data_IF_314504722474
#
_entry.id   IF_314504722474
#
_cell.length_a   1.000
_cell.length_b   1.000
_cell.length_c   1.000
_cell.angle_alpha   90.00
_cell.angle_beta   90.00
_cell.angle_gamma   90.00
#
_symmetry.space_group_name_H-M   'P 1'
#
loop_
_entity.id
_entity.type
_entity.pdbx_description
1 polymer ?
#
# COMPACT_ATOMS: atom_id res chain seq x y z
N UNK A 1 19.13 28.97 5.14
CA UNK A 1 17.83 28.11 5.34
C UNK A 1 16.96 27.96 4.03
N UNK A 2 16.77 26.60 3.92
CA UNK A 2 15.75 25.81 3.03
C UNK A 2 14.58 26.34 2.90
N UNK A 3 13.84 26.97 1.91
CA UNK A 3 12.27 27.19 2.37
C UNK A 3 11.31 25.95 1.71
N UNK A 4 10.42 25.60 2.86
CA UNK A 4 9.16 24.59 2.48
C UNK A 4 8.01 24.94 2.11
N UNK A 5 7.69 24.53 1.48
CA UNK A 5 6.23 24.96 1.13
C UNK A 5 4.90 23.63 1.67
N UNK A 6 3.80 23.65 2.23
CA UNK A 6 3.03 22.67 2.60
C UNK A 6 2.00 22.93 1.72
N UNK A 7 1.34 22.15 1.01
CA UNK A 7 -0.04 22.17 0.29
C UNK A 7 -1.13 21.42 0.94
N UNK A 8 -1.83 21.40 1.40
CA UNK A 8 -2.91 20.82 2.31
C UNK A 8 -2.69 20.74 3.88
N UNK A 9 -3.47 21.41 4.84
CA UNK A 9 -2.93 21.24 6.17
C UNK A 9 -4.34 20.28 7.02
N UNK A 10 -4.42 19.30 6.19
CA UNK A 10 -5.26 18.07 6.98
C UNK A 10 -4.18 17.42 7.92
N UNK A 11 -4.96 16.10 7.94
CA UNK A 11 -3.76 15.10 9.05
C UNK A 11 -2.63 14.91 8.65
N UNK A 12 -1.99 15.49 7.77
CA UNK A 12 -0.67 14.78 7.36
C UNK A 12 0.31 16.36 7.09
N UNK A 13 -0.55 17.13 6.39
CA UNK A 13 0.32 18.29 6.53
C UNK A 13 0.54 19.02 7.82
N UNK A 14 -0.69 18.79 8.91
CA UNK A 14 -0.30 19.46 9.95
C UNK A 14 0.75 18.29 10.84
N UNK A 15 0.60 17.47 10.45
CA UNK A 15 1.54 16.15 11.15
C UNK A 15 2.89 16.42 10.24
N UNK A 16 3.02 17.15 9.38
CA UNK A 16 4.93 17.23 8.55
C UNK A 16 5.01 18.73 9.46
N UNK A 17 4.22 19.44 9.50
CA UNK A 17 4.65 20.85 10.21
C UNK A 17 4.88 20.75 11.48
N UNK A 18 4.41 19.89 12.42
CA UNK A 18 4.42 19.32 13.73
C UNK A 18 6.29 18.49 13.55
N UNK A 19 6.38 17.65 12.78
CA UNK A 19 7.78 16.62 12.71
C UNK A 19 8.81 17.97 12.43
N UNK A 20 8.78 18.62 11.65
CA UNK A 20 9.47 19.52 11.23
C UNK A 20 10.18 20.70 12.22
N UNK A 21 9.02 21.21 12.58
CA UNK A 21 9.15 22.27 14.25
C UNK A 21 9.98 21.51 15.22
N UNK A 22 9.08 19.95 15.70
CA UNK A 22 9.60 19.36 16.84
C UNK A 22 11.01 18.72 16.88
N UNK A 23 11.19 18.52 15.66
CA UNK A 23 12.54 17.77 15.34
C UNK A 23 13.87 18.98 14.84
N UNK A 24 13.22 19.95 14.72
CA UNK A 24 13.98 20.77 13.75
C UNK A 24 15.93 21.21 13.63
N UNK A 25 15.94 21.28 15.11
CA UNK A 25 17.72 21.35 15.49
C UNK A 25 18.42 19.53 14.65
N UNK A 26 17.48 18.94 15.02
CA UNK A 26 18.12 17.62 14.32
C UNK A 26 18.04 17.34 13.11
N UNK A 27 17.36 18.21 12.58
CA UNK A 27 17.18 17.71 10.98
C UNK A 27 18.12 18.97 10.12
N UNK A 28 18.44 20.47 11.09
CA UNK A 28 19.22 21.44 10.61
C UNK A 28 20.26 20.75 10.57
N UNK A 29 21.21 19.61 11.64
CA UNK A 29 22.54 18.86 11.65
C UNK A 29 22.55 18.12 11.08
N UNK A 30 21.85 17.17 10.21
CA UNK A 30 21.39 16.63 8.90
C UNK A 30 21.71 16.83 7.76
N UNK A 31 20.88 17.94 7.54
CA UNK A 31 20.84 18.53 6.34
C UNK A 31 22.14 19.82 5.84
N UNK A 32 22.49 19.83 7.02
CA UNK A 32 23.61 20.97 7.19
C UNK A 32 23.41 22.79 7.14
N UNK A 33 21.94 22.94 6.65
CA UNK A 33 21.52 23.82 6.63
C UNK A 33 19.96 23.92 7.69
N UNK A 34 19.38 25.18 7.97
CA UNK A 34 18.04 25.43 9.01
C UNK A 34 17.07 24.45 7.50
N UNK A 35 15.94 23.97 7.86
CA UNK A 35 14.64 24.19 7.83
C UNK A 35 13.33 25.02 7.89
N UNK A 36 12.68 25.68 6.63
CA UNK A 36 11.67 26.65 7.25
C UNK A 36 10.41 26.78 6.62
N UNK A 37 9.64 26.51 7.34
CA UNK A 37 8.13 26.26 6.53
C UNK A 37 7.63 27.59 5.88
N UNK A 38 8.12 28.35 5.18
CA UNK A 38 7.50 29.57 4.73
C UNK A 38 5.68 29.82 4.25
N UNK A 39 5.82 28.27 3.60
CA UNK A 39 4.21 28.96 3.45
C UNK A 39 3.14 27.71 3.90
N UNK A 40 1.86 27.59 4.13
CA UNK A 40 1.03 26.36 4.42
C UNK A 40 0.09 26.98 3.48
N UNK A 41 -0.68 26.09 2.42
CA UNK A 41 -1.42 26.07 1.25
C UNK A 41 -3.02 25.82 1.75
N UNK A 42 -4.07 25.87 2.18
CA UNK A 42 -4.95 25.73 2.37
C UNK A 42 -6.14 26.41 2.17
N UNK A 43 -7.59 26.00 1.74
CA UNK A 43 -9.09 26.70 1.72
C UNK A 43 -9.28 27.25 2.85
N UNK A 44 -9.10 26.68 4.31
CA UNK A 44 -9.44 27.05 5.69
C UNK A 44 -8.77 28.09 6.15
N UNK A 45 -9.34 28.54 7.21
CA UNK A 45 -8.38 29.33 8.03
C UNK A 45 -8.01 28.31 9.32
N UNK A 46 -6.83 28.87 10.21
CA UNK A 46 -7.03 27.89 11.35
C UNK A 46 -6.14 29.05 12.43
N UNK A 47 -7.46 29.60 12.76
CA UNK A 47 -7.29 30.63 14.00
C UNK A 47 -6.80 30.18 15.55
N UNK A 48 -5.26 31.16 15.49
CA UNK A 48 -4.24 30.19 17.09
C UNK A 48 -3.71 29.38 16.99
N UNK A 49 -3.61 28.65 15.33
CA UNK A 49 -2.80 27.21 15.10
C UNK A 49 -1.51 28.51 14.66
N UNK A 50 -0.40 27.32 14.54
CA UNK A 50 0.98 27.88 14.66
C UNK A 50 1.08 28.24 13.23
N UNK A 51 0.64 27.18 12.23
CA UNK A 51 0.56 27.72 10.98
C UNK A 51 -0.38 29.35 10.54
N UNK A 52 -1.17 29.80 11.32
CA UNK A 52 -1.95 30.93 11.11
C UNK A 52 -0.77 31.85 10.40
N UNK A 53 0.31 32.31 10.74
CA UNK A 53 1.16 33.20 10.54
C UNK A 53 2.24 32.73 9.14
N UNK A 54 2.25 32.08 8.36
CA UNK A 54 2.36 31.56 7.10
C UNK A 54 0.91 31.01 6.20
N UNK A 55 -0.20 31.08 6.70
CA UNK A 55 -0.71 30.71 5.98
C UNK A 55 -1.47 31.67 4.61
N UNK A 56 -1.82 30.71 3.19
CA UNK A 56 -1.81 31.37 2.60
C UNK A 56 -3.07 30.62 1.49
N UNK A 57 -3.89 31.06 0.66
CA UNK A 57 -5.06 30.70 -0.10
C UNK A 57 -4.98 30.62 -1.37
N UNK A 58 -3.36 31.06 -2.16
CA UNK A 58 -3.15 31.77 -3.30
C UNK A 58 -2.07 30.37 -3.82
N UNK A 59 -2.02 29.26 -4.30
CA UNK A 59 -0.87 28.40 -4.61
C UNK A 59 0.08 29.28 -5.69
N UNK A 60 -0.13 30.64 -6.06
CA UNK A 60 1.30 31.37 -6.57
C UNK A 60 1.90 31.89 -6.09
N UNK A 61 1.27 31.96 -4.60
CA UNK A 61 2.41 32.79 -3.38
C UNK A 61 3.32 31.90 -3.43
N UNK A 62 3.43 30.66 -3.28
CA UNK A 62 4.10 29.73 -3.27
C UNK A 62 5.34 29.56 -4.98
N UNK A 63 4.36 29.27 -6.06
CA UNK A 63 5.05 29.31 -6.83
C UNK A 63 6.09 29.78 -7.49
N UNK A 64 5.61 31.55 -7.61
CA UNK A 64 6.37 32.63 -7.98
C UNK A 64 7.29 32.68 -6.78
N UNK A 65 7.51 32.27 -5.86
CA UNK A 65 8.76 32.42 -4.68
C UNK A 65 9.92 31.97 -4.76
N UNK A 66 10.77 32.54 -5.58
CA UNK A 66 12.11 31.79 -5.89
C UNK A 66 12.69 31.11 -4.70
N UNK A 67 12.43 31.55 -3.64
CA UNK A 67 12.70 31.33 -2.25
C UNK A 67 12.79 29.84 -1.91
N UNK A 68 10.89 29.57 -2.40
CA UNK A 68 10.65 27.75 -2.26
C UNK A 68 11.46 27.05 -2.36
N UNK A 69 12.15 26.12 -2.13
CA UNK A 69 13.09 24.86 -2.61
C UNK A 69 12.20 23.73 -2.85
N UNK A 70 11.00 23.23 -1.68
CA UNK A 70 10.67 22.05 -1.53
C UNK A 70 9.41 22.22 -1.38
N UNK A 71 8.26 21.57 -1.96
CA UNK A 71 6.73 21.63 -2.08
C UNK A 71 6.59 20.31 -1.76
N UNK A 72 5.72 20.29 -0.78
CA UNK A 72 5.28 18.87 -0.36
C UNK A 72 3.70 19.14 0.19
N UNK A 73 3.04 17.94 -1.00
CA UNK A 73 1.95 18.07 -1.31
C UNK A 73 1.05 16.59 -0.35
N UNK A 74 0.32 17.11 0.43
CA UNK A 74 -0.58 16.76 1.31
C UNK A 74 -2.27 16.59 1.24
N UNK A 75 -2.78 16.89 -0.19
CA UNK A 75 -3.89 17.32 -0.28
C UNK A 75 -4.87 16.47 -0.44
N UNK A 76 -3.84 15.24 -1.44
CA UNK A 76 -5.29 13.94 -1.43
C UNK A 76 -6.06 14.25 -2.95
N UNK A 77 -5.79 12.92 -3.73
CA UNK A 77 -6.86 12.72 -5.23
C UNK A 77 -5.82 13.38 -6.09
N UNK A 78 -6.48 13.26 -6.86
CA UNK A 78 -5.68 13.53 -8.37
C UNK A 78 -5.49 15.42 -8.90
N UNK A 79 -6.60 16.21 -8.34
CA UNK A 79 -7.06 17.31 -8.52
C UNK A 79 -6.93 18.28 -7.61
N UNK A 80 -6.44 19.29 -7.12
CA UNK A 80 -5.88 20.05 -7.60
C UNK A 80 -4.18 19.44 -7.97
N UNK A 81 -3.93 17.81 -6.75
CA UNK A 81 -2.32 18.07 -6.74
C UNK A 81 -1.92 17.57 -7.67
N UNK A 82 -2.29 16.99 -9.07
CA UNK A 82 -1.00 16.51 -10.37
C UNK A 82 -0.26 18.47 -11.01
N UNK A 83 -1.83 19.01 -11.06
CA UNK A 83 -1.23 20.36 -11.53
C UNK A 83 -0.53 21.39 -10.66
N UNK A 84 -0.43 21.27 -9.70
CA UNK A 84 0.44 22.09 -8.85
C UNK A 84 1.35 21.31 -8.39
N UNK A 85 1.87 20.13 -8.35
CA UNK A 85 3.02 19.40 -8.36
C UNK A 85 3.69 19.15 -10.02
N UNK A 86 2.97 18.97 -10.64
CA UNK A 86 3.87 19.58 -12.10
C UNK A 86 4.53 20.98 -12.62
N UNK A 87 3.42 21.81 -11.78
CA UNK A 87 4.03 23.63 -12.40
C UNK A 87 5.03 23.38 -11.04
N UNK A 88 5.30 23.30 -10.39
CA UNK A 88 6.44 23.35 -9.16
C UNK A 88 7.38 22.65 -9.42
N UNK A 89 7.39 21.33 -9.91
CA UNK A 89 8.40 20.61 -10.85
C UNK A 89 9.06 21.45 -12.06
N UNK A 90 7.95 21.89 -12.80
CA UNK A 90 8.54 22.92 -13.92
C UNK A 90 9.23 24.09 -13.61
N UNK A 91 8.74 24.82 -12.33
CA UNK A 91 9.44 26.08 -11.41
C UNK A 91 10.82 25.72 -10.95
N UNK A 92 11.38 24.40 -11.07
CA UNK A 92 12.37 23.58 -10.31
C UNK A 92 12.66 23.85 -8.73
N UNK A 93 11.62 23.43 -8.50
CA UNK A 93 10.87 23.36 -7.15
C UNK A 93 10.98 21.57 -6.83
N UNK A 94 11.77 21.17 -5.72
CA UNK A 94 11.73 19.67 -5.32
C UNK A 94 10.40 19.35 -5.02
N UNK A 95 9.54 18.23 -4.96
CA UNK A 95 8.30 18.11 -4.40
C UNK A 95 8.50 16.79 -4.03
N UNK A 96 7.76 16.77 -2.51
CA UNK A 96 7.59 15.28 -1.54
C UNK A 96 6.12 15.21 -1.43
N UNK A 97 5.46 13.88 -1.80
CA UNK A 97 3.88 13.76 -1.48
C UNK A 97 3.60 12.28 -0.93
N UNK A 98 2.10 12.40 -0.21
CA UNK A 98 2.02 11.34 0.30
C UNK A 98 0.90 10.27 -0.15
N UNK A 99 0.40 10.86 -1.73
CA UNK A 99 -0.47 10.95 -2.19
C UNK A 99 -0.38 9.87 -3.57
N UNK A 100 -0.70 8.49 -2.75
CA UNK A 100 -0.52 7.09 -3.79
C UNK A 100 -1.40 7.78 -4.71
N UNK A 101 -2.11 7.84 -5.04
CA UNK A 101 -3.14 8.26 -6.12
C UNK A 101 -2.72 9.38 -7.58
N UNK A 102 -1.85 9.83 -6.59
CA UNK A 102 -1.29 10.66 -7.81
C UNK A 102 -0.02 10.24 -8.30
N UNK A 103 0.91 9.65 -7.48
CA UNK A 103 2.11 8.29 -7.66
C UNK A 103 1.40 7.31 -8.83
N UNK A 104 0.29 7.03 -8.19
CA UNK A 104 0.10 5.67 -9.11
C UNK A 104 -0.46 6.12 -10.82
N UNK A 105 -1.38 7.15 -10.85
CA UNK A 105 -2.13 7.74 -11.68
C UNK A 105 -0.66 8.07 -12.95
N UNK A 106 0.31 9.18 -11.90
CA UNK A 106 1.30 10.03 -12.68
C UNK A 106 2.46 9.93 -12.40
N UNK A 107 2.99 8.60 -11.41
CA UNK A 107 4.52 9.21 -11.11
C UNK A 107 5.32 8.90 -12.12
N UNK A 108 5.23 7.94 -13.33
CA UNK A 108 6.15 8.26 -14.32
C UNK A 108 6.52 9.21 -14.80
N UNK A 109 5.28 10.18 -14.99
CA UNK A 109 5.47 11.70 -15.91
C UNK A 109 6.49 12.61 -15.09
N UNK A 110 5.76 12.45 -13.73
CA UNK A 110 5.82 13.45 -12.58
C UNK A 110 7.40 13.33 -12.45
N UNK A 111 7.96 11.84 -12.10
CA UNK A 111 9.41 11.77 -12.37
C UNK A 111 10.38 12.11 -13.31
N UNK A 112 9.86 11.96 -14.72
CA UNK A 112 10.79 12.05 -15.67
C UNK A 112 10.58 13.73 -15.93
N UNK A 113 9.59 14.57 -15.35
CA UNK A 113 10.08 16.04 -15.40
C UNK A 113 10.65 15.77 -14.62
N UNK A 114 10.80 15.83 -13.04
CA UNK A 114 11.74 15.88 -12.18
C UNK A 114 13.41 16.00 -12.88
N UNK A 115 13.44 14.79 -13.46
CA UNK A 115 14.84 14.79 -14.05
C UNK A 115 15.26 15.43 -14.92
N UNK A 116 14.57 15.69 -15.85
CA UNK A 116 14.36 17.02 -16.95
C UNK A 116 14.87 18.37 -16.22
N UNK A 117 14.37 18.72 -15.05
CA UNK A 117 14.46 19.89 -14.13
C UNK A 117 15.29 19.56 -13.54
N UNK A 118 15.87 18.66 -13.08
CA UNK A 118 17.02 18.18 -12.11
C UNK A 118 16.62 18.68 -10.71
N UNK A 119 15.64 18.01 -10.63
CA UNK A 119 15.04 18.28 -8.61
C UNK A 119 14.23 17.09 -8.75
N UNK A 120 13.97 16.78 -7.55
CA UNK A 120 13.25 15.68 -6.90
C UNK A 120 11.83 15.83 -6.80
N UNK A 121 11.47 14.05 -6.95
CA UNK A 121 9.73 13.77 -6.77
C UNK A 121 9.91 12.74 -6.05
N UNK A 122 9.35 12.96 -4.86
CA UNK A 122 9.71 11.74 -3.85
C UNK A 122 8.28 11.27 -3.12
N UNK A 123 8.24 9.96 -2.93
CA UNK A 123 7.27 9.70 -2.54
C UNK A 123 6.64 8.72 -1.51
N UNK A 124 7.34 8.34 -0.68
CA UNK A 124 7.85 7.79 0.67
C UNK A 124 6.33 7.48 1.10
N UNK A 125 5.87 8.16 1.75
CA UNK A 125 4.81 8.49 2.63
C UNK A 125 3.51 7.88 1.80
N UNK A 126 3.41 7.69 0.50
CA UNK A 126 2.22 6.98 -0.58
C UNK A 126 2.26 5.49 0.26
N UNK A 127 3.40 4.85 0.17
CA UNK A 127 3.13 3.47 0.77
C UNK A 127 3.52 3.22 1.74
N UNK A 128 3.14 2.41 2.70
CA UNK A 128 3.45 1.48 3.70
C UNK A 128 3.18 3.11 4.84
N UNK A 129 2.76 4.23 5.35
CA UNK A 129 2.57 4.98 5.98
C UNK A 129 3.93 5.64 6.47
N UNK A 130 4.38 4.82 7.13
CA UNK A 130 5.94 5.33 8.27
C UNK A 130 6.75 4.40 8.48
N UNK A 131 6.75 3.12 7.34
CA UNK A 131 7.42 2.23 6.79
C UNK A 131 8.09 2.67 5.90
N UNK A 132 9.71 2.83 5.80
CA UNK A 132 10.60 3.39 4.68
C UNK A 132 10.82 2.09 3.61
N UNK A 133 10.16 1.97 3.16
CA UNK A 133 10.26 0.98 2.10
C UNK A 133 10.51 1.62 0.28
N UNK A 134 10.07 2.52 0.04
CA UNK A 134 10.68 3.23 -1.13
C UNK A 134 12.05 3.53 -1.05
N UNK A 135 12.51 4.05 0.24
CA UNK A 135 14.11 4.04 0.13
C UNK A 135 14.61 3.57 0.40
N UNK A 136 13.75 1.85 0.73
CA UNK A 136 15.02 0.85 0.97
C UNK A 136 15.12 0.21 -0.70
N UNK A 137 13.85 0.09 -1.03
CA UNK A 137 14.37 0.14 -2.38
C UNK A 137 15.23 0.33 -3.14
N UNK A 138 15.02 2.19 -3.30
CA UNK A 138 16.06 3.16 -3.81
C UNK A 138 17.71 3.44 -3.65
N UNK A 139 17.84 2.90 -2.27
CA UNK A 139 19.32 3.26 -1.62
C UNK A 139 19.76 2.12 -0.99
N UNK A 140 18.99 0.65 -0.66
CA UNK A 140 19.42 0.26 0.40
C UNK A 140 19.72 -1.39 -0.33
N UNK A 141 18.64 -1.24 -1.30
CA UNK A 141 18.90 -2.51 -2.10
C UNK A 141 19.00 -2.65 -3.51
N UNK A 142 19.66 -1.47 -3.36
CA UNK A 142 20.03 -1.25 -5.35
C UNK A 142 21.20 -2.35 -6.12
N UNK A 143 21.46 -3.29 -5.17
CA UNK A 143 22.49 -3.92 -5.62
C UNK A 143 22.01 -5.29 -5.55
N UNK A 144 20.39 -5.44 -5.37
CA UNK A 144 19.64 -7.03 -5.44
C UNK A 144 18.65 -6.46 -6.85
N UNK A 145 18.49 -7.74 -7.19
CA UNK A 145 17.25 -7.95 -8.21
C UNK A 145 16.13 -8.80 -7.54
N UNK A 146 15.67 -7.41 -7.12
CA UNK A 146 14.22 -7.96 -6.13
C UNK A 146 12.99 -8.79 -7.04
N UNK A 147 13.07 -9.78 -7.03
CA UNK A 147 11.74 -10.67 -7.42
C UNK A 147 10.28 -11.40 -7.13
N UNK A 148 10.26 -10.49 -5.76
CA UNK A 148 8.94 -10.79 -5.12
C UNK A 148 9.01 -9.60 -4.15
N UNK A 149 7.44 -9.01 -4.51
CA UNK A 149 7.25 -7.93 -3.26
C UNK A 149 5.37 -8.60 -3.27
N UNK A 150 5.53 -8.74 -1.62
CA UNK A 150 4.04 -9.06 -0.91
C UNK A 150 4.20 -8.31 0.19
N UNK A 151 2.84 -7.64 1.06
CA UNK A 151 2.77 -7.82 2.02
C UNK A 151 0.92 -7.53 2.38
N UNK A 152 0.92 -6.56 3.83
CA UNK A 152 -0.52 -6.02 4.40
C UNK A 152 -0.25 -4.87 4.18
N UNK A 153 -0.85 -4.41 3.00
CA UNK A 153 -0.37 -3.03 2.65
C UNK A 153 -1.94 -1.64 3.10
N UNK A 154 -2.76 -2.53 4.07
CA UNK A 154 -3.87 -1.91 3.92
C UNK A 154 -4.54 -2.04 5.40
N UNK A 155 -4.30 -0.56 6.33
CA UNK A 155 -4.89 -0.92 7.86
C UNK A 155 -6.13 -1.58 8.06
N UNK A 156 -6.82 -0.40 7.53
CA UNK A 156 -8.28 -0.84 7.59
C UNK A 156 -8.77 -2.77 7.41
N UNK A 157 -8.52 -2.98 6.28
CA UNK A 157 -8.96 -4.25 6.13
C UNK A 157 -8.31 -4.71 7.18
N UNK A 158 -6.63 -5.05 7.29
CA UNK A 158 -6.29 -6.07 8.30
C UNK A 158 -7.13 -5.56 9.51
N UNK A 159 -7.15 -4.25 10.28
CA UNK A 159 -8.35 -4.46 11.50
C UNK A 159 -9.09 -4.83 11.51
N UNK A 160 -10.28 -5.05 10.63
CA UNK A 160 -11.69 -5.62 10.09
C UNK A 160 -10.76 -7.17 10.25
N UNK A 161 -10.05 -7.95 9.32
CA UNK A 161 -9.94 -9.44 9.84
C UNK A 161 -9.32 -9.46 10.77
N UNK A 162 -8.48 -9.05 11.91
CA UNK A 162 -7.97 -9.33 13.27
C UNK A 162 -9.43 -8.89 13.72
N UNK A 163 -10.23 -8.16 13.61
CA UNK A 163 -11.33 -8.30 14.76
C UNK A 163 -12.19 -9.37 14.56
N UNK A 164 -12.32 -9.64 13.28
CA UNK A 164 -13.20 -11.26 12.91
C UNK A 164 -12.49 -12.16 13.52
N UNK A 165 -11.51 -12.47 13.34
CA UNK A 165 -10.32 -13.54 14.00
C UNK A 165 -10.22 -13.59 15.35
N UNK A 166 -10.16 -12.63 15.84
CA UNK A 166 -9.86 -12.17 17.42
C UNK A 166 -11.22 -12.28 18.65
N UNK A 167 -11.96 -12.51 18.28
CA UNK A 167 -13.08 -11.95 18.46
C UNK A 167 -14.38 -12.66 17.95
N UNK A 168 -14.36 -12.77 16.62
CA UNK A 168 -15.44 -13.90 16.78
C UNK A 168 -16.29 -12.78 15.86
N UNK A 169 -16.11 -11.59 15.39
CA UNK A 169 -17.08 -10.60 14.69
C UNK A 169 -17.77 -10.57 13.61
N UNK A 170 -18.86 -10.44 13.19
CA UNK A 170 -19.32 -10.40 11.29
C UNK A 170 -18.64 -9.26 11.01
N UNK A 171 -18.03 -9.51 9.75
CA UNK A 171 -17.69 -8.27 8.73
C UNK A 171 -18.19 -6.71 8.84
N UNK A 172 -19.61 -6.79 9.37
CA UNK A 172 -20.52 -5.33 9.48
C UNK A 172 -19.81 -4.42 10.86
N UNK A 173 -19.98 -5.81 11.51
CA UNK A 173 -19.13 -5.01 13.25
C UNK A 173 -18.09 -4.46 13.25
N UNK A 174 -17.67 -5.70 13.17
CA UNK A 174 -15.94 -5.02 12.45
C UNK A 174 -15.17 -4.19 11.96
N UNK A 175 -16.38 -3.68 10.84
CA UNK A 175 -16.19 -2.21 9.68
C UNK A 175 -16.46 -1.67 10.62
N UNK A 176 -18.14 -1.28 11.14
CA UNK A 176 -18.40 -0.23 12.60
C UNK A 176 -17.72 0.34 13.07
N UNK A 177 -16.84 -0.89 14.26
CA UNK A 177 -15.50 -0.69 15.07
C UNK A 177 -14.61 0.20 14.16
N UNK A 178 -14.20 0.08 13.48
CA UNK A 178 -12.79 0.62 12.44
C UNK A 178 -13.65 1.73 12.36
N UNK A 179 -14.69 2.21 11.99
CA UNK A 179 -15.21 3.60 11.32
C UNK A 179 -15.21 4.33 13.11
N UNK A 180 -15.83 3.83 14.24
CA UNK A 180 -16.03 4.34 15.20
C UNK A 180 -14.48 4.86 15.55
N UNK A 181 -13.40 3.77 15.70
CA UNK A 181 -12.26 4.18 16.17
C UNK A 181 -11.22 5.19 14.84
N UNK A 182 -11.87 5.35 14.08
CA UNK A 182 -10.85 6.43 12.88
C UNK A 182 -10.12 5.30 12.42
N UNK A 183 -10.43 4.26 12.04
CA UNK A 183 -9.64 3.44 11.20
C UNK A 183 -10.14 2.64 10.08
N UNK A 184 -11.56 3.40 9.55
CA UNK A 184 -12.24 3.44 8.20
C UNK A 184 -12.91 4.61 8.27
N UNK A 185 -12.99 5.09 7.07
CA UNK A 185 -13.50 6.31 6.90
C UNK A 185 -15.49 5.79 6.32
N UNK A 186 -15.97 6.79 6.00
CA UNK A 186 -17.79 6.44 6.24
C UNK A 186 -17.85 5.73 4.90
N UNK A 187 -17.12 6.54 3.64
CA UNK A 187 -16.71 5.38 2.49
C UNK A 187 -15.85 4.56 2.10
N UNK A 188 -15.57 3.33 2.74
CA UNK A 188 -14.63 2.64 2.73
C UNK A 188 -14.24 1.75 1.88
N UNK A 189 -14.88 1.89 0.52
CA UNK A 189 -14.95 0.70 -0.06
C UNK A 189 -13.52 0.57 -0.68
N UNK A 190 -12.48 2.32 -0.82
CA UNK A 190 -11.32 1.86 -1.90
C UNK A 190 -10.31 0.94 -0.69
N UNK A 191 -10.85 0.99 0.64
CA UNK A 191 -10.35 -0.23 1.39
C UNK A 191 -10.64 -1.72 1.32
N UNK A 192 -12.03 -1.53 1.46
CA UNK A 192 -12.25 -2.96 1.54
C UNK A 192 -12.53 -3.82 0.17
N UNK A 193 -12.58 -3.05 -0.78
CA UNK A 193 -12.46 -3.74 -2.32
C UNK A 193 -11.29 -3.97 -2.66
N UNK A 194 -10.05 -3.31 -1.74
CA UNK A 194 -8.84 -3.84 -1.81
C UNK A 194 -8.14 -2.67 -3.37
N UNK A 195 -8.82 -1.60 -3.27
CA UNK A 195 -7.72 -0.70 -4.23
C UNK A 195 -6.41 0.12 -4.02
N UNK A 196 -7.09 0.68 -2.61
CA UNK A 196 -5.50 1.00 -1.70
C UNK A 196 -4.78 0.46 -2.30
N UNK A 197 -4.34 -1.05 -1.65
CA UNK A 197 -3.78 -2.41 -1.39
C UNK A 197 -2.88 -2.20 -3.12
N UNK A 198 -4.41 -2.04 -3.91
CA UNK A 198 -3.74 -2.68 -5.60
C UNK A 198 -2.92 -1.29 -5.70
N UNK A 199 -3.31 0.02 -5.66
CA UNK A 199 -2.26 1.15 -6.00
C UNK A 199 -0.82 0.95 -5.70
N UNK A 200 -0.72 0.61 -4.19
CA UNK A 200 0.34 0.24 -3.60
C UNK A 200 1.30 -0.66 -3.51
N UNK A 201 0.75 -1.88 -4.35
CA UNK A 201 1.74 -2.86 -4.89
C UNK A 201 1.63 -2.61 -6.13
N UNK A 202 1.27 -1.94 -7.02
CA UNK A 202 1.57 -1.06 -8.52
C UNK A 202 2.96 0.07 -7.92
N UNK A 203 2.40 0.42 -7.39
CA UNK A 203 4.04 1.24 -7.05
C UNK A 203 5.21 1.03 -7.01
N UNK A 204 5.08 0.19 -5.93
CA UNK A 204 6.38 -0.79 -4.92
C UNK A 204 6.71 -1.76 -6.47
N UNK A 205 6.16 -3.13 -6.73
CA UNK A 205 6.49 -3.48 -8.07
C UNK A 205 7.19 -2.24 -9.13
N UNK A 206 7.05 -1.20 -9.10
CA UNK A 206 7.34 -0.40 -10.65
C UNK A 206 8.35 -0.32 -9.96
N UNK A 207 8.54 0.09 -8.95
CA UNK A 207 10.02 0.13 -8.01
C UNK A 207 11.00 -0.81 -8.13
N UNK A 208 10.14 -1.83 -7.69
CA UNK A 208 11.15 -2.89 -7.39
C UNK A 208 11.90 -3.61 -8.86
N UNK A 209 11.11 -3.52 -9.82
CA UNK A 209 11.08 -4.09 -11.16
C UNK A 209 11.55 -3.02 -12.02
N UNK A 210 11.95 -1.88 -12.22
CA UNK A 210 12.43 -0.87 -12.80
C UNK A 210 11.47 -0.53 -13.82
N UNK A 211 10.14 -1.16 -14.31
CA UNK A 211 9.39 -0.91 -15.37
C UNK A 211 7.64 -0.81 -15.07
N UNK A 212 7.12 0.42 -15.41
CA UNK A 212 5.87 0.61 -15.11
C UNK A 212 4.63 -0.65 -14.79
N UNK A 213 4.06 -0.72 -13.70
CA UNK A 213 3.15 -1.38 -13.51
C UNK A 213 1.79 -0.58 -13.61
N UNK A 214 1.10 -0.56 -14.33
CA UNK A 214 -0.19 0.09 -14.49
C UNK A 214 -1.55 -0.73 -13.32
N UNK A 215 -1.71 0.26 -11.79
CA UNK A 215 -2.62 -0.97 -11.02
C UNK A 215 -4.14 -1.19 -11.85
N UNK A 216 -4.34 -0.69 -12.87
CA UNK A 216 -5.47 -1.13 -13.96
C UNK A 216 -5.35 -2.79 -14.45
N UNK A 217 -3.87 -3.04 -14.08
CA UNK A 217 -3.36 -4.73 -14.86
C UNK A 217 -3.26 -5.62 -13.31
N UNK A 218 -3.64 -5.00 -12.04
CA UNK A 218 -3.31 -5.58 -10.87
C UNK A 218 -5.00 -6.15 -10.39
N UNK A 219 -5.00 -7.69 -10.61
CA UNK A 219 -6.16 -8.62 -10.62
C UNK A 219 -6.30 -8.41 -8.81
N UNK A 220 -7.40 -7.35 -8.28
CA UNK A 220 -8.27 -7.27 -6.96
C UNK A 220 -9.41 -7.72 -6.92
N UNK A 221 -9.00 -8.35 -5.66
CA UNK A 221 -10.12 -8.96 -4.98
C UNK A 221 -10.47 -8.45 -3.33
N UNK A 222 -11.53 -7.65 -3.18
CA UNK A 222 -11.13 -7.32 -1.42
C UNK A 222 -11.73 -8.33 -0.21
N UNK A 223 -11.97 -7.52 0.56
CA UNK A 223 -12.58 -8.72 1.76
C UNK A 223 -14.18 -8.41 1.97
N UNK A 224 -15.07 -8.10 1.15
CA UNK A 224 -16.50 -8.01 1.42
C UNK A 224 -17.31 -9.00 1.37
N UNK A 225 -16.85 -10.27 0.74
CA UNK A 225 -16.79 -11.57 0.79
C UNK A 225 -16.62 -12.41 1.91
N UNK A 226 -15.90 -11.77 2.57
CA UNK A 226 -15.40 -13.44 3.44
C UNK A 226 -16.21 -12.99 4.72
N UNK A 227 -16.59 -14.22 5.59
CA UNK A 227 -17.68 -14.29 6.44
C UNK A 227 -17.35 -14.62 7.92
N UNK A 228 -17.82 -15.28 8.90
CA UNK A 228 -17.84 -15.46 10.00
C UNK A 228 -17.54 -17.33 9.84
N UNK A 229 -17.72 -17.71 9.07
CA UNK A 229 -18.05 -19.45 8.54
C UNK A 229 -16.40 -19.63 7.93
N UNK A 230 -15.94 -18.52 6.95
CA UNK A 230 -14.58 -18.56 6.92
C UNK A 230 -13.67 -18.32 7.62
N UNK A 231 -13.76 -17.67 8.94
CA UNK A 231 -12.52 -17.49 10.02
C UNK A 231 -13.08 -18.66 10.68
N UNK A 232 -14.08 -19.29 11.06
CA UNK A 232 -14.42 -20.40 11.85
C UNK A 232 -13.54 -21.72 11.23
N UNK A 233 -13.50 -21.70 9.62
CA UNK A 233 -12.93 -22.94 8.81
C UNK A 233 -11.39 -22.77 9.28
N UNK A 234 -10.82 -20.99 8.90
CA UNK A 234 -9.58 -20.81 9.23
C UNK A 234 -8.75 -21.06 10.76
N UNK A 235 -9.55 -20.75 11.28
CA UNK A 235 -9.19 -20.84 13.01
C UNK A 235 -9.28 -22.47 13.35
N UNK A 236 -10.13 -22.82 13.04
CA UNK A 236 -10.09 -24.90 12.94
C UNK A 236 -8.60 -25.23 12.16
N UNK A 237 -8.13 -24.66 11.34
CA UNK A 237 -7.02 -25.14 10.58
C UNK A 237 -6.13 -24.18 11.10
N UNK A 238 -5.72 -23.83 12.26
CA UNK A 238 -4.46 -22.56 12.61
C UNK A 238 -4.32 -21.61 11.71
N UNK A 239 -4.85 -21.55 10.55
CA UNK A 239 -4.83 -20.50 9.59
C UNK A 239 -5.04 -19.41 10.08
N UNK A 240 -4.58 -18.20 9.52
CA UNK A 240 -5.50 -16.70 9.05
C UNK A 240 -5.80 -16.26 7.98
N UNK A 241 -6.67 -15.50 7.28
CA UNK A 241 -7.36 -14.55 6.31
C UNK A 241 -6.84 -13.53 6.42
N UNK A 242 -5.57 -13.07 5.81
CA UNK A 242 -5.11 -11.23 5.20
C UNK A 242 -5.61 -10.84 3.88
N UNK A 243 -5.50 -9.94 3.90
CA UNK A 243 -5.48 -9.58 2.40
C UNK A 243 -3.98 -9.27 1.98
N UNK A 244 -3.77 -9.99 1.32
CA UNK A 244 -1.80 -9.78 0.93
C UNK A 244 -2.69 -9.00 -0.39
N UNK A 245 -1.59 -7.87 -0.90
CA UNK A 245 -1.18 -7.48 -1.81
C UNK A 245 0.27 -7.87 -2.19
N UNK A 246 0.25 -8.70 -3.69
CA UNK A 246 1.88 -9.42 -3.73
C UNK A 246 2.04 -9.13 -5.23
N UNK A 247 3.12 -9.13 -5.55
CA UNK A 247 3.80 -9.69 -7.52
C UNK A 247 4.80 -9.94 -7.63
N UNK A 248 5.02 -11.21 -8.54
CA UNK A 248 6.64 -11.71 -8.77
C UNK A 248 6.52 -11.63 -9.94
N UNK A 249 8.38 -11.25 -10.23
CA UNK A 249 8.98 -11.18 -11.29
C UNK A 249 9.56 -12.30 -11.61
N UNK A 250 8.77 -13.61 -12.78
CA UNK A 250 9.59 -14.54 -13.39
C UNK A 250 10.33 -14.91 -14.05
N UNK A 251 10.87 -13.84 -14.61
CA UNK A 251 11.79 -13.45 -15.41
C UNK A 251 11.03 -13.79 -17.24
N UNK A 252 10.12 -14.59 -17.16
CA UNK A 252 9.44 -14.48 -18.28
C UNK A 252 7.94 -13.45 -18.35
N UNK A 253 7.57 -12.92 -17.01
CA UNK A 253 6.63 -12.09 -17.29
C UNK A 253 6.26 -11.49 -15.67
N UNK A 254 5.73 -10.50 -15.44
CA UNK A 254 5.26 -10.18 -14.09
C UNK A 254 3.67 -10.30 -13.87
N UNK A 255 3.21 -10.92 -12.84
CA UNK A 255 2.04 -10.89 -11.78
C UNK A 255 1.74 -10.44 -11.12
N UNK A 256 0.76 -9.85 -10.83
CA UNK A 256 0.36 -8.99 -9.45
C UNK A 256 -0.91 -8.80 -9.26
N UNK A 257 -1.24 -9.14 -7.90
CA UNK A 257 -2.23 -8.85 -7.49
C UNK A 257 -2.77 -8.56 -5.99
N UNK A 258 -3.89 -8.55 -5.74
CA UNK A 258 -4.78 -8.44 -4.59
C UNK A 258 -5.35 -9.17 -3.78
N UNK A 259 -5.61 -9.65 -2.72
CA UNK A 259 -6.85 -10.54 -2.50
C UNK A 259 -6.49 -11.40 -1.40
N UNK A 260 -7.52 -11.95 -0.67
CA UNK A 260 -7.63 -12.26 0.45
C UNK A 260 -6.95 -13.80 0.49
N UNK A 261 -5.92 -14.34 1.29
CA UNK A 261 -5.28 -15.25 1.59
C UNK A 261 -5.12 -16.03 2.83
N UNK A 262 -5.37 -17.41 2.86
CA UNK A 262 -4.68 -18.20 3.89
C UNK A 262 -3.37 -18.70 4.12
N UNK A 263 -3.08 -17.74 5.52
CA UNK A 263 -1.40 -17.85 5.94
C UNK A 263 -1.57 -18.98 6.92
N UNK A 264 -0.69 -19.17 7.07
CA UNK A 264 0.13 -20.27 8.29
C UNK A 264 1.24 -19.65 9.04
N UNK A 265 1.17 -20.24 10.79
CA UNK A 265 1.97 -19.73 11.57
C UNK A 265 3.68 -19.88 10.84
N UNK A 266 3.86 -19.78 9.93
CA UNK A 266 5.82 -20.22 9.29
C UNK A 266 5.24 -18.82 8.59
N UNK A 267 4.43 -17.96 8.27
CA UNK A 267 4.51 -16.91 7.13
C UNK A 267 4.29 -15.90 8.60
N UNK A 268 5.81 -15.17 8.08
CA UNK A 268 5.96 -13.97 8.97
C UNK A 268 4.57 -13.06 8.91
N UNK A 269 3.81 -13.04 8.15
CA UNK A 269 2.74 -11.88 7.92
C UNK A 269 1.20 -12.48 8.84
N UNK A 270 1.47 -13.66 8.90
CA UNK A 270 0.76 -14.27 9.99
C UNK A 270 0.24 -13.35 11.16
N UNK A 271 1.45 -12.73 11.49
CA UNK A 271 1.15 -12.23 12.87
C UNK A 271 1.40 -10.75 12.75
N UNK A 272 0.98 -9.66 11.79
CA UNK A 272 0.47 -8.92 11.42
C UNK A 272 -0.72 -8.35 11.61
N UNK A 273 -1.44 -7.59 12.89
CA UNK A 273 -2.36 -7.79 13.44
C UNK A 273 -2.79 -5.99 13.67
N UNK A 274 -4.22 -5.93 14.19
CA UNK A 274 -4.92 -4.66 13.98
C UNK A 274 -4.54 -3.78 12.51
N UNK A 275 -4.17 -2.29 13.00
CA UNK A 275 -4.01 -1.44 12.00
C UNK A 275 -2.54 -1.50 11.32
N UNK A 276 -1.78 -2.31 11.69
CA UNK A 276 -0.22 -2.19 11.18
C UNK A 276 -0.21 -3.12 10.05
N UNK A 277 0.77 -2.62 9.16
CA UNK A 277 1.18 -3.04 8.10
C UNK A 277 2.70 -3.55 8.30
N UNK A 278 2.79 -4.60 6.85
CA UNK A 278 4.12 -4.98 6.87
C UNK A 278 4.32 -5.54 5.07
N UNK A 279 5.80 -4.86 4.65
CA UNK A 279 6.40 -5.78 3.39
C UNK A 279 7.29 -6.79 3.53
N UNK A 280 7.28 -7.48 2.62
CA UNK A 280 7.70 -8.57 2.20
C UNK A 280 9.04 -8.40 1.36
N UNK A 281 10.14 -8.23 0.94
CA UNK A 281 10.20 -8.32 -0.59
C UNK A 281 11.39 -10.00 -0.58
N UNK A 282 11.60 -10.63 -1.33
CA UNK A 282 12.83 -11.53 -1.77
C UNK A 282 13.94 -10.86 -2.66
N UNK A 283 14.75 -10.61 -2.35
CA UNK A 283 16.45 -10.50 -3.39
C UNK A 283 17.19 -11.62 -3.74
N UNK A 284 17.74 -11.51 -4.90
CA UNK A 284 18.58 -12.58 -5.35
C UNK A 284 19.95 -12.51 -4.57
N UNK A 285 19.98 -11.73 -3.95
CA UNK A 285 21.38 -11.39 -2.76
C UNK A 285 21.57 -11.30 -1.21
N UNK A 286 20.10 -10.42 -1.11
CA UNK A 286 20.01 -10.37 0.31
C UNK A 286 18.55 -11.56 0.83
N UNK A 287 18.17 -12.17 -0.25
CA UNK A 287 17.44 -13.03 0.22
C UNK A 287 15.91 -12.26 0.97
N UNK A 288 15.37 -12.90 2.05
CA UNK A 288 13.75 -12.46 2.50
C UNK A 288 14.13 -11.32 3.80
N UNK A 289 13.62 -10.16 3.47
CA UNK A 289 13.16 -8.72 3.86
C UNK A 289 12.30 -8.44 4.65
N UNK A 290 12.20 -8.31 5.70
CA UNK A 290 10.41 -7.72 6.48
C UNK A 290 10.72 -6.26 6.92
N UNK A 291 9.29 -5.60 6.44
CA UNK A 291 9.27 -4.19 7.03
C UNK A 291 8.35 -4.21 7.61
N UNK A 292 8.06 -3.60 8.87
CA UNK A 292 6.77 -3.50 10.05
C UNK A 292 6.31 -2.28 10.27
N UNK A 293 5.56 -1.94 10.35
CA UNK A 293 4.80 -0.63 11.15
C UNK A 293 3.29 -0.16 11.38
N UNK A 294 3.60 0.94 11.40
CA UNK A 294 2.39 2.03 11.18
C UNK A 294 2.43 2.10 9.56
N UNK A 295 1.46 1.43 8.93
CA UNK A 295 1.14 2.26 7.36
C UNK A 295 0.13 3.12 7.18
N UNK A 296 -0.30 3.40 8.47
CA UNK A 296 -1.00 5.04 8.59
C UNK A 296 -0.75 6.03 9.73
N UNK A 297 -1.77 7.48 9.85
CA UNK A 297 -1.59 8.11 10.68
C UNK A 297 -1.13 9.02 10.78
N UNK A 298 -1.36 10.46 11.39
CA UNK A 298 -0.53 11.31 11.26
C UNK A 298 0.88 11.60 11.55
N UNK A 299 1.65 11.59 12.75
CA UNK A 299 3.46 11.46 12.79
C UNK A 299 3.88 10.18 11.96
N UNK A 300 3.66 8.46 12.21
CA UNK A 300 3.95 7.81 10.78
C UNK A 300 4.30 8.03 9.45
N UNK A 301 3.13 8.80 8.78
CA UNK A 301 3.28 9.32 7.64
C UNK A 301 3.98 10.80 7.75
N UNK A 302 3.64 11.61 8.40
CA UNK A 302 4.63 12.76 8.19
C UNK A 302 6.22 12.90 8.78
N UNK A 303 6.36 11.53 9.22
CA UNK A 303 7.70 11.15 9.93
C UNK A 303 8.63 10.95 8.60
N UNK A 304 7.77 10.01 7.23
CA UNK A 304 7.80 9.16 6.16
C UNK A 304 8.33 10.85 4.99
N UNK A 305 7.32 11.66 5.22
CA UNK A 305 7.71 12.89 4.57
C UNK A 305 8.56 13.72 4.79
N UNK A 306 8.59 13.54 5.74
CA UNK A 306 9.98 14.63 6.30
C UNK A 306 11.36 14.27 6.15
N UNK A 307 11.27 12.81 6.01
CA UNK A 307 12.50 12.13 5.50
C UNK A 307 12.54 12.34 3.69
N UNK A 308 11.62 12.08 3.28
CA UNK A 308 11.68 12.83 1.82
C UNK A 308 12.43 14.41 1.42
N UNK A 309 11.90 15.50 2.65
CA UNK A 309 12.21 16.86 2.96
C UNK A 309 13.73 17.07 3.37
N UNK A 310 14.05 15.78 3.82
CA UNK A 310 15.88 16.19 4.37
C UNK A 310 16.11 15.42 3.26
N UNK A 311 16.13 14.59 2.26
CA UNK A 311 16.26 13.77 1.59
C UNK A 311 16.60 14.76 0.15
N UNK A 312 15.56 15.69 0.05
CA UNK A 312 15.59 16.73 -1.20
C UNK A 312 16.75 17.88 -0.41
N UNK A 313 16.27 18.24 0.50
CA UNK A 313 17.47 19.34 0.86
C UNK A 313 19.17 19.05 1.25
N UNK A 314 18.98 17.44 0.99
CA UNK A 314 20.64 17.41 1.19
C UNK A 314 21.02 17.31 -0.71
N UNK A 315 19.98 17.04 -1.22
CA UNK A 315 20.61 17.09 -2.68
C UNK A 315 19.79 17.94 -3.77
N UNK A 316 19.65 19.16 -2.92
CA UNK A 316 18.99 20.35 -4.19
C UNK A 316 19.96 20.31 -5.49
N UNK A 317 19.08 20.20 -6.46
CA UNK A 317 19.69 20.57 -7.53
C UNK A 317 20.28 19.68 -8.15
N UNK A 318 20.11 18.22 -7.70
CA UNK A 318 20.67 16.67 -8.15
C UNK A 318 19.05 16.29 -8.12
N UNK A 319 18.98 14.87 -9.17
CA UNK A 319 17.65 14.69 -9.11
C UNK A 319 18.22 12.84 -8.58
N UNK A 320 17.21 12.75 -7.25
CA UNK A 320 17.59 11.26 -6.65
C UNK A 320 16.67 10.41 -7.89
N UNK A 321 17.07 9.22 -8.31
CA UNK A 321 16.23 8.59 -8.72
C UNK A 321 16.60 7.03 -8.95
N UNK A 322 15.20 6.21 -8.61
CA UNK A 322 15.33 4.43 -8.80
C UNK A 322 14.89 4.85 -10.40
N UNK A 323 15.05 3.30 -10.62
CA UNK A 323 15.10 2.87 -12.20
C UNK A 323 13.67 2.89 -13.00
N UNK A 324 12.86 2.99 -11.86
CA UNK A 324 11.56 3.29 -12.63
C UNK A 324 11.05 3.74 -14.05
N UNK A 325 11.08 3.23 -15.12
CA UNK A 325 11.15 3.75 -16.26
C UNK A 325 9.32 3.70 -16.86
N UNK A 326 9.16 4.36 -18.11
CA UNK A 326 8.17 4.50 -18.69
C UNK A 326 7.34 3.09 -19.18
N UNK A 327 8.70 2.14 -19.92
CA UNK A 327 8.21 1.25 -20.41
C UNK A 327 7.47 0.22 -19.69
N UNK A 328 6.44 0.11 -20.01
CA UNK A 328 5.77 -1.12 -19.37
C UNK A 328 6.37 -1.95 -18.95
N UNK A 329 5.47 -2.86 -17.87
CA UNK A 329 6.03 -4.33 -17.69
C UNK A 329 5.28 -5.09 -18.19
N UNK A 330 6.15 -6.08 -18.88
CA UNK A 330 5.31 -7.72 -19.29
C UNK A 330 4.58 -8.30 -18.15
N UNK A 331 2.88 -8.30 -18.45
CA UNK A 331 2.66 -8.43 -17.22
C UNK A 331 2.48 -9.75 -18.11
N UNK A 332 2.15 -10.89 -17.25
CA UNK A 332 0.94 -12.07 -16.82
C UNK A 332 0.28 -12.52 -16.44
N UNK A 333 -0.91 -13.03 -16.22
CA UNK A 333 -2.40 -13.20 -15.94
C UNK A 333 -1.99 -14.09 -14.53
N UNK A 334 -2.58 -13.00 -13.38
CA UNK A 334 -2.58 -13.82 -12.16
C UNK A 334 -3.68 -15.00 -12.28
N UNK A 335 -4.41 -14.98 -13.05
CA UNK A 335 -5.05 -16.21 -13.02
C UNK A 335 -4.62 -18.06 -13.91
N UNK A 336 -3.41 -17.50 -14.11
CA UNK A 336 -2.93 -18.88 -14.75
C UNK A 336 -1.75 -18.68 -13.43
N UNK A 337 -1.39 -18.10 -12.88
CA UNK A 337 -0.40 -18.68 -11.31
C UNK A 337 -1.01 -19.78 -10.13
N UNK A 338 -0.29 -20.59 -10.06
CA UNK A 338 -1.07 -22.02 -9.00
C UNK A 338 -1.24 -21.42 -7.76
N UNK A 339 -2.40 -21.77 -6.68
CA UNK A 339 -2.34 -22.07 -5.96
C UNK A 339 -2.94 -22.49 -4.94
N UNK A 340 -2.89 -23.48 -3.71
CA UNK A 340 -3.57 -24.17 -2.99
C UNK A 340 -5.05 -23.29 -2.85
N UNK A 341 -6.16 -24.06 -2.49
CA UNK A 341 -7.54 -23.69 -2.41
C UNK A 341 -7.91 -24.04 -0.63
N UNK A 342 -8.21 -23.57 -0.28
CA UNK A 342 -9.66 -24.17 0.97
C UNK A 342 -11.18 -23.34 0.21
N UNK A 343 -11.90 -24.50 0.21
CA UNK A 343 -12.77 -24.65 -0.13
C UNK A 343 -13.72 -25.23 0.71
N UNK A 344 -15.34 -24.27 0.80
CA UNK A 344 -16.47 -24.66 0.97
C UNK A 344 -17.51 -25.55 0.25
N UNK A 345 -17.78 -26.70 0.61
CA UNK A 345 -18.60 -27.45 -0.38
C UNK A 345 -19.64 -28.20 0.28
N UNK A 346 -20.45 -28.28 -0.72
CA UNK A 346 -22.14 -28.75 0.40
C UNK A 346 -22.64 -29.41 -0.41
N UNK A 347 -21.62 -30.55 -1.06
CA UNK A 347 -21.67 -31.81 -1.88
C UNK A 347 -21.46 -33.31 -0.90
N UNK A 348 -21.18 -34.19 -1.37
CA UNK A 348 -20.47 -35.42 -0.73
C UNK A 348 -18.68 -35.61 -0.47
N UNK A 349 -18.25 -36.34 0.17
CA UNK A 349 -16.93 -36.08 0.11
C UNK A 349 -16.76 -37.16 -0.56
N UNK A 350 -17.28 -38.10 -1.88
CA UNK A 350 -17.19 -38.44 -2.77
C UNK A 350 -17.31 -37.49 -4.26
N UNK A 351 -18.14 -37.20 -4.01
CA UNK A 351 -18.20 -36.16 -5.51
C UNK A 351 -16.81 -34.95 -5.01
N UNK A 352 -16.40 -34.46 -3.84
CA UNK A 352 -15.70 -33.53 -3.50
C UNK A 352 -13.91 -34.59 -4.00
N UNK A 353 -14.28 -35.51 -3.91
CA UNK A 353 -12.74 -36.48 -4.26
C UNK A 353 -12.62 -36.90 -5.77
N UNK A 354 -13.98 -36.84 -6.23
CA UNK A 354 -14.02 -37.11 -7.91
C UNK A 354 -13.39 -35.76 -8.47
N UNK A 355 -13.44 -34.53 -8.02
CA UNK A 355 -13.40 -33.97 -9.23
C UNK A 355 -11.81 -33.09 -8.12
N UNK A 356 -11.54 -32.99 -7.40
CA UNK A 356 -10.33 -32.15 -6.36
C UNK A 356 -9.58 -33.45 -6.11
N UNK A 357 -9.58 -34.48 -6.53
CA UNK A 357 -8.59 -35.24 -6.19
C UNK A 357 -8.81 -35.90 -4.05
N UNK A 358 -7.48 -36.86 -3.82
CA UNK A 358 -8.01 -36.70 -1.99
C UNK A 358 -7.27 -35.65 -1.50
N UNK A 359 -8.92 -35.13 -0.43
CA UNK A 359 -8.97 -34.27 0.49
C UNK A 359 -9.54 -34.87 2.00
N UNK A 360 -9.17 -33.92 2.57
CA UNK A 360 -9.51 -34.23 3.57
C UNK A 360 -10.62 -33.39 4.75
N UNK A 361 -11.94 -33.55 4.50
CA UNK A 361 -12.76 -32.94 4.93
C UNK A 361 -12.55 -32.54 6.41
N UNK A 362 -13.06 -30.99 6.66
CA UNK A 362 -12.95 -30.46 7.92
C UNK A 362 -14.34 -29.88 8.12
N UNK A 363 -15.09 -29.95 9.66
CA UNK A 363 -16.38 -29.81 9.77
C UNK A 363 -16.53 -28.72 11.27
N UNK A 364 -17.05 -27.48 10.70
CA UNK A 364 -17.49 -26.33 11.80
C UNK A 364 -18.61 -26.26 12.36
N UNK A 365 -18.58 -26.03 13.46
CA UNK A 365 -20.35 -25.97 13.98
C UNK A 365 -21.32 -24.54 13.27
N UNK A 366 -20.63 -23.64 12.81
CA UNK A 366 -20.81 -22.44 12.11
C UNK A 366 -21.23 -22.79 10.74
N UNK A 367 -21.39 -24.33 10.22
CA UNK A 367 -21.34 -24.48 8.56
C UNK A 367 -22.37 -25.69 8.71
N UNK A 368 -23.86 -25.72 8.68
CA UNK A 368 -24.22 -26.87 8.89
C UNK A 368 -24.73 -27.26 7.51
N UNK A 369 -24.67 -28.08 7.13
CA UNK A 369 -24.93 -28.97 5.69
C UNK A 369 -23.56 -28.78 4.55
N UNK A 370 -22.44 -28.32 4.80
CA UNK A 370 -21.51 -27.80 3.88
C UNK A 370 -19.85 -28.59 5.11
N UNK A 371 -18.82 -28.73 4.22
CA UNK A 371 -17.65 -28.85 5.07
C UNK A 371 -17.11 -27.86 4.01
N UNK A 372 -15.19 -28.14 4.97
CA UNK A 372 -14.29 -27.49 4.33
C UNK A 372 -12.90 -28.38 4.07
N UNK A 373 -12.11 -28.17 2.88
CA UNK A 373 -11.02 -28.82 2.88
C UNK A 373 -10.06 -28.07 2.05
N UNK A 374 -8.84 -28.62 1.69
CA UNK A 374 -7.93 -27.87 1.18
C UNK A 374 -7.65 -28.70 -0.13
N UNK A 375 -6.76 -28.10 -1.50
CA UNK A 375 -6.64 -28.80 -2.24
C UNK A 375 -5.27 -28.62 -2.67
N UNK A 376 -5.18 -29.45 -4.19
CA UNK A 376 -3.53 -29.15 -4.70
C UNK A 376 -3.50 -27.87 -5.14
N UNK A 377 -2.60 -27.57 -5.57
CA UNK A 377 -2.20 -26.29 -6.68
C UNK A 377 -2.69 -26.28 -8.14
N UNK A 378 -3.51 -25.05 -7.78
CA UNK A 378 -4.10 -25.27 -9.48
C UNK A 378 -4.62 -23.75 -9.97
N UNK A 379 -4.34 -23.46 -11.28
CA UNK A 379 -4.83 -22.17 -11.65
C UNK A 379 -5.77 -21.32 -11.44
N UNK A 380 -6.31 -20.30 -11.19
CA UNK A 380 -7.71 -19.74 -11.30
C UNK A 380 -9.00 -20.26 -12.39
N UNK A 381 -8.33 -20.97 -13.65
CA UNK A 381 -9.14 -21.40 -14.59
C UNK A 381 -9.19 -22.56 -13.95
N UNK A 382 -8.05 -23.50 -14.23
CA UNK A 382 -8.30 -24.96 -13.47
C UNK A 382 -9.41 -24.91 -12.63
N UNK A 383 -8.98 -24.30 -11.16
CA UNK A 383 -9.90 -24.47 -10.40
C UNK A 383 -11.47 -24.24 -10.63
N UNK A 384 -11.29 -23.19 -11.53
CA UNK A 384 -12.88 -22.83 -11.99
C UNK A 384 -13.56 -23.76 -12.66
N UNK A 385 -13.23 -24.30 -13.70
CA UNK A 385 -13.77 -25.65 -14.49
C UNK A 385 -13.79 -26.93 -13.83
N UNK A 386 -13.04 -26.87 -12.13
CA UNK A 386 -13.69 -27.94 -11.23
C UNK A 386 -14.68 -27.55 -10.24
N UNK A 387 -14.82 -26.56 -10.42
CA UNK A 387 -15.87 -25.64 -9.69
C UNK A 387 -17.21 -25.75 -10.12
N UNK A 388 -17.42 -25.46 -11.40
CA UNK A 388 -18.05 -25.96 -12.14
C UNK A 388 -18.72 -27.31 -12.59
N UNK A 389 -17.35 -28.32 -12.95
CA UNK A 389 -18.24 -29.60 -12.87
C UNK A 389 -18.55 -30.11 -11.50
N UNK A 390 -18.31 -29.62 -10.56
CA UNK A 390 -18.63 -30.28 -8.92
C UNK A 390 -19.95 -29.65 -8.86
N UNK A 391 -20.19 -28.51 -9.30
CA UNK A 391 -21.59 -27.50 -9.14
C UNK A 391 -21.82 -27.31 -7.42
N UNK A 392 -20.97 -27.40 -6.93
CA UNK A 392 -21.06 -28.12 -5.21
C UNK A 392 -20.01 -26.88 -4.36
N UNK A 393 -19.35 -26.12 -5.00
CA UNK A 393 -18.77 -25.02 -4.35
C UNK A 393 -19.24 -23.68 -3.88
N UNK A 394 -19.34 -23.62 -2.79
CA UNK A 394 -19.68 -22.53 -2.33
C UNK A 394 -19.15 -21.54 -2.26
N UNK A 395 -17.93 -21.48 -1.74
CA UNK A 395 -16.59 -20.88 -1.60
C UNK A 395 -15.45 -20.92 -1.64
N UNK A 396 -14.26 -20.38 -2.17
CA UNK A 396 -12.96 -20.93 -2.26
C UNK A 396 -11.82 -19.91 -1.81
N UNK A 397 -10.83 -19.52 -1.01
CA UNK A 397 -10.17 -18.80 -0.57
C UNK A 397 -8.35 -19.46 -0.97
N UNK A 398 -7.43 -18.90 -1.57
CA UNK A 398 -6.31 -19.20 -2.00
C UNK A 398 -5.29 -19.24 -0.71
N UNK A 399 -4.58 -20.20 -0.43
CA UNK A 399 -3.25 -20.17 0.39
C UNK A 399 -1.94 -19.45 -0.21
N UNK A 400 -1.40 -18.47 0.48
CA UNK A 400 -0.46 -18.60 0.44
C UNK A 400 0.63 -19.26 0.43
#
# INVERSE_FOLDING_TARGET
MINVAILGYGTVGAGVYKVLHMNGEKIAERVGDELNVKYVLDLRDFPGDPCEDVLTHDYNDILNDPDVAIVVETMGGLRPAFEFTKKAICAGKSVCTSNKELVAEHGVLLRELAKKNNVNYLFEASCGGGIPIIHALDSSLTADEIDMVSGILNGTTNYILTAMTDKGQSFEVALKEAQKNGFAELHPEADVEGWDACRKIAILSSIAYGRHITYKEVATEGITNIDAVDIAYASTMGLKIKLLAMSRNTGDGTWAMVAPMLLDADNLLYNVNGVLNAVYLHGNAVGDVYFYGSGAGSLPTASAVAGDIVSCARHLRKTLQSDWTSEPMKMISSEDVKFGYFVRFNGTVEEAKAVFGEIEPICVEQAEGEFGFMTGEFSRKEFGEKAEISGHVVKAIRRA
#
